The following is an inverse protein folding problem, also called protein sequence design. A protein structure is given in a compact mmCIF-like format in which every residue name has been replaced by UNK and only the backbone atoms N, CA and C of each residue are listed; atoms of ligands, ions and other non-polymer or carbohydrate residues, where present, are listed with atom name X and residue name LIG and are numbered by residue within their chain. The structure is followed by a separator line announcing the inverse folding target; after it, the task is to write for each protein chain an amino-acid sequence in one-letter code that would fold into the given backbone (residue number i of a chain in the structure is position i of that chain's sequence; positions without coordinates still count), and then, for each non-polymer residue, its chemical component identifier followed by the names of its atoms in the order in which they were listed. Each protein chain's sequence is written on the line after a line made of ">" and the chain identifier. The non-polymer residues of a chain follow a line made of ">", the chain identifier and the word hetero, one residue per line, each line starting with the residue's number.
data_IF_730480264894
#
_entry.id   IF_730480264894
#
_cell.length_a   1.000
_cell.length_b   1.000
_cell.length_c   1.000
_cell.angle_alpha   90.00
_cell.angle_beta   90.00
_cell.angle_gamma   90.00
#
_symmetry.space_group_name_H-M   'P 1'
#
loop_
_entity.id
_entity.type
_entity.pdbx_description
1 polymer ?
#
# COMPACT_ATOMS: atom_id res chain seq x y z
N UNK A 1 16.09 -24.10 -25.94
CA UNK A 1 16.67 -24.08 -24.74
C UNK A 1 16.62 -25.22 -24.00
N UNK A 2 16.97 -25.65 -23.69
CA UNK A 2 17.19 -27.21 -23.14
C UNK A 2 16.30 -26.91 -21.28
N UNK A 3 14.85 -27.96 -21.52
CA UNK A 3 13.87 -27.95 -21.00
C UNK A 3 14.42 -28.12 -19.36
N UNK A 4 15.32 -28.47 -19.03
CA UNK A 4 15.84 -28.45 -17.65
C UNK A 4 16.19 -27.23 -17.15
N UNK A 5 17.02 -26.40 -18.43
CA UNK A 5 17.72 -24.69 -17.74
C UNK A 5 16.40 -24.11 -17.85
N UNK A 6 15.23 -24.70 -18.60
CA UNK A 6 13.61 -23.63 -18.86
C UNK A 6 13.29 -23.62 -17.50
N UNK A 7 13.28 -24.69 -16.51
CA UNK A 7 12.56 -25.69 -15.74
C UNK A 7 12.86 -24.82 -14.37
N UNK A 8 14.44 -24.33 -14.24
CA UNK A 8 14.75 -24.14 -12.94
C UNK A 8 14.58 -22.58 -13.47
N UNK A 9 14.79 -22.31 -14.33
CA UNK A 9 14.82 -20.59 -14.87
C UNK A 9 13.34 -20.40 -14.25
N UNK A 10 12.23 -20.80 -14.79
CA UNK A 10 10.73 -20.83 -14.31
C UNK A 10 10.42 -21.02 -12.75
N UNK A 11 11.06 -21.83 -12.15
CA UNK A 11 10.87 -22.35 -10.61
C UNK A 11 11.44 -20.86 -10.19
N UNK A 12 12.78 -20.23 -10.27
CA UNK A 12 13.10 -19.17 -9.66
C UNK A 12 12.77 -17.90 -9.83
N UNK A 13 12.00 -17.85 -10.77
CA UNK A 13 11.03 -16.93 -11.81
C UNK A 13 10.11 -16.50 -10.46
N UNK A 14 9.04 -18.08 -10.67
CA UNK A 14 8.16 -17.89 -9.71
C UNK A 14 8.39 -17.77 -7.74
N UNK A 15 9.53 -18.22 -7.89
CA UNK A 15 9.72 -18.05 -5.89
C UNK A 15 10.04 -17.03 -6.13
N UNK A 16 11.06 -16.44 -6.78
CA UNK A 16 11.68 -14.66 -6.47
C UNK A 16 10.59 -13.70 -6.73
N UNK A 17 9.74 -14.20 -7.45
CA UNK A 17 8.52 -13.13 -7.77
C UNK A 17 7.46 -11.81 -6.70
N UNK A 18 7.17 -13.20 -5.58
CA UNK A 18 7.18 -12.88 -4.71
C UNK A 18 7.44 -11.90 -3.65
N UNK A 19 8.81 -12.00 -3.08
CA UNK A 19 10.05 -11.42 -2.46
C UNK A 19 10.45 -9.89 -3.20
N UNK A 20 10.74 -9.74 -4.45
CA UNK A 20 10.91 -9.20 -5.54
C UNK A 20 9.65 -7.76 -5.07
N UNK A 21 8.76 -8.29 -6.03
CA UNK A 21 7.27 -7.94 -5.28
C UNK A 21 7.18 -6.91 -4.66
N UNK A 22 7.08 -7.78 -3.24
CA UNK A 22 6.52 -6.65 -2.24
C UNK A 22 7.66 -5.66 -1.96
N UNK A 23 9.03 -6.09 -1.90
CA UNK A 23 9.95 -4.91 -1.35
C UNK A 23 9.97 -4.02 -2.88
N UNK A 24 9.46 -4.26 -4.11
CA UNK A 24 9.20 -2.79 -5.00
C UNK A 24 7.76 -2.05 -4.42
N UNK A 25 6.73 -2.97 -3.62
CA UNK A 25 5.39 -2.30 -3.38
C UNK A 25 5.73 -1.34 -1.88
N UNK A 26 7.06 -2.09 -1.00
CA UNK A 26 6.85 -1.55 0.24
C UNK A 26 8.07 -0.30 -0.47
N UNK A 27 8.30 -0.44 -1.13
CA UNK A 27 9.36 1.11 -1.62
C UNK A 27 8.66 1.87 -2.25
N UNK A 28 7.19 1.64 -3.34
CA UNK A 28 6.50 2.61 -3.95
C UNK A 28 5.36 3.08 -2.65
N UNK A 29 5.45 2.19 -1.86
CA UNK A 29 3.89 3.14 -1.26
C UNK A 29 4.66 3.96 0.34
N UNK A 30 6.40 3.61 0.53
CA UNK A 30 6.59 4.53 1.34
C UNK A 30 7.38 5.81 1.04
N UNK A 31 7.97 5.98 -0.90
CA UNK A 31 8.06 6.85 -1.12
C UNK A 31 6.62 8.21 -1.51
N UNK A 32 5.50 7.67 -1.60
CA UNK A 32 4.51 8.38 -1.57
C UNK A 32 4.09 8.76 -1.14
N UNK A 33 4.50 7.79 0.51
CA UNK A 33 3.68 8.54 1.66
C UNK A 33 4.74 10.01 2.07
N UNK A 34 5.80 10.11 2.10
CA UNK A 34 7.20 11.09 2.18
C UNK A 34 6.46 12.02 1.26
N UNK A 35 6.06 12.29 0.00
CA UNK A 35 5.61 13.24 -0.61
C UNK A 35 4.64 13.99 0.15
N UNK A 36 3.78 12.97 -0.05
CA UNK A 36 2.18 13.66 0.75
C UNK A 36 2.65 14.43 2.22
N UNK A 37 3.44 13.85 2.93
CA UNK A 37 3.87 14.31 4.43
C UNK A 37 3.88 15.90 4.42
N UNK A 38 4.77 16.02 3.29
CA UNK A 38 5.70 17.35 3.11
C UNK A 38 4.28 18.49 2.64
N UNK A 39 3.45 17.84 1.87
CA UNK A 39 2.93 18.87 1.33
C UNK A 39 1.20 19.24 2.28
N UNK A 40 1.21 18.32 3.38
CA UNK A 40 0.03 18.30 4.36
C UNK A 40 0.74 18.83 5.35
N UNK A 41 1.87 18.97 5.92
CA UNK A 41 2.79 19.88 6.73
C UNK A 41 2.68 21.60 6.52
N UNK A 42 3.04 21.65 5.16
CA UNK A 42 2.59 22.88 4.62
C UNK A 42 1.51 23.61 4.18
N UNK A 43 0.16 22.73 4.00
CA UNK A 43 -1.18 23.04 4.06
C UNK A 43 -1.32 23.23 5.68
N UNK A 44 -0.69 22.46 6.84
CA UNK A 44 -1.49 22.90 7.99
C UNK A 44 -1.07 23.83 8.24
N UNK A 45 0.58 24.49 8.35
CA UNK A 45 1.23 25.84 8.43
C UNK A 45 0.39 26.51 7.78
N UNK A 46 -0.23 26.74 6.59
CA UNK A 46 -0.75 27.63 5.99
C UNK A 46 -2.24 28.09 6.64
N UNK A 47 -2.91 26.90 7.19
CA UNK A 47 -4.06 26.64 7.81
C UNK A 47 -3.79 27.18 9.44
N UNK A 48 -3.03 26.83 9.86
CA UNK A 48 -2.52 27.75 11.16
C UNK A 48 -2.37 28.71 11.15
N UNK A 49 -1.94 29.86 10.15
CA UNK A 49 -1.68 31.30 9.75
C UNK A 49 -2.79 31.69 9.59
N UNK A 50 -4.08 31.01 9.22
CA UNK A 50 -5.22 31.90 9.12
C UNK A 50 -5.80 32.07 9.83
N UNK A 51 -5.80 30.90 10.99
CA UNK A 51 -6.82 31.00 12.23
C UNK A 51 -6.19 32.05 13.50
N UNK A 52 -4.50 31.75 13.21
CA UNK A 52 -4.10 32.94 14.01
C UNK A 52 -4.72 34.34 14.37
N UNK A 53 -4.45 34.51 12.88
CA UNK A 53 -5.22 36.39 12.80
C UNK A 53 -6.45 36.30 13.65
N UNK A 54 -7.37 35.68 13.62
CA UNK A 54 -8.51 35.45 14.51
C UNK A 54 -8.23 35.50 15.84
N UNK A 55 -7.42 34.50 16.20
CA UNK A 55 -7.45 33.87 17.63
C UNK A 55 -6.31 34.34 18.36
N UNK A 56 -5.56 35.87 18.02
CA UNK A 56 -4.44 36.64 18.40
C UNK A 56 -4.69 38.10 19.23
N UNK A 57 -6.82 37.72 19.20
CA UNK A 57 -7.44 39.28 19.28
C UNK A 57 -7.48 38.61 20.91
N UNK A 58 -7.14 39.84 21.82
CA UNK A 58 -6.98 39.93 22.94
C UNK A 58 -8.67 39.61 23.66
N UNK A 59 -9.06 40.10 22.95
CA UNK A 59 -10.58 40.73 23.41
C UNK A 59 -11.30 39.43 23.72
N UNK A 60 -11.45 38.58 22.47
CA UNK A 60 -11.98 36.82 22.71
C UNK A 60 -11.82 36.60 23.69
N UNK A 61 -10.61 36.78 24.54
CA UNK A 61 -10.51 35.77 25.95
C UNK A 61 -10.95 36.74 27.24
N UNK A 62 -11.05 38.24 27.46
CA UNK A 62 -11.84 38.49 28.21
C UNK A 62 -13.22 38.69 28.31
N UNK A 63 -14.18 38.38 27.22
CA UNK A 63 -15.56 38.49 27.19
C UNK A 63 -16.63 37.21 27.12
N UNK A 64 -17.69 37.67 27.93
CA UNK A 64 -18.34 35.65 28.16
C UNK A 64 -19.40 36.57 27.52
N UNK A 65 -20.61 35.65 26.64
CA UNK A 65 -19.78 34.02 26.29
C UNK A 65 -19.88 33.98 25.02
N UNK A 66 -19.16 33.06 24.95
CA UNK A 66 -18.30 32.84 23.49
C UNK A 66 -18.89 31.65 22.88
N UNK A 67 -19.77 31.20 23.59
CA UNK A 67 -20.79 29.82 22.97
C UNK A 67 -21.60 29.96 21.59
N UNK A 68 -21.68 31.17 21.21
CA UNK A 68 -22.54 31.33 19.97
C UNK A 68 -21.24 31.76 18.92
N UNK A 69 -20.03 31.96 18.92
CA UNK A 69 -18.75 32.52 18.13
C UNK A 69 -18.47 31.07 17.37
N UNK A 70 -18.75 30.95 16.19
CA UNK A 70 -18.01 30.10 15.27
C UNK A 70 -16.91 30.71 14.88
N UNK A 71 -15.80 30.29 15.24
CA UNK A 71 -14.45 30.79 14.67
C UNK A 71 -13.48 29.84 13.58
N UNK A 72 -14.46 28.84 13.34
CA UNK A 72 -14.09 27.60 12.30
C UNK A 72 -15.27 27.84 11.22
N UNK A 73 -15.07 27.99 10.15
CA UNK A 73 -15.46 27.68 8.79
C UNK A 73 -16.35 26.48 8.86
N UNK A 74 -17.43 26.45 8.10
CA UNK A 74 -17.90 25.73 7.88
C UNK A 74 -18.11 24.17 6.99
N UNK A 75 -16.94 24.46 6.07
CA UNK A 75 -15.88 23.56 5.32
C UNK A 75 -14.76 23.16 6.54
N UNK A 76 -14.59 23.65 7.58
CA UNK A 76 -13.17 22.73 8.19
C UNK A 76 -13.65 22.00 9.16
N UNK A 77 -14.83 22.27 10.21
CA UNK A 77 -15.16 21.80 10.95
C UNK A 77 -14.94 20.46 11.88
N UNK A 78 -15.02 19.45 10.49
CA UNK A 78 -14.63 17.89 10.25
C UNK A 78 -13.20 18.17 10.58
N UNK A 79 -12.21 18.68 10.10
CA UNK A 79 -10.97 18.47 10.12
C UNK A 79 -10.32 19.49 10.88
N UNK A 80 -10.57 20.53 11.28
CA UNK A 80 -10.27 21.30 12.58
C UNK A 80 -10.68 21.45 14.05
N UNK A 81 -9.51 21.69 14.83
CA UNK A 81 -10.50 21.63 16.27
C UNK A 81 -9.57 22.62 16.92
N UNK A 82 -10.51 23.92 17.27
CA UNK A 82 -10.02 24.94 18.09
C UNK A 82 -10.24 24.91 19.33
N UNK A 83 -9.66 25.11 20.58
CA UNK A 83 -9.60 25.64 21.79
C UNK A 83 -8.98 26.37 22.43
N UNK A 84 -9.33 27.46 23.19
CA UNK A 84 -9.34 28.68 24.14
C UNK A 84 -9.34 28.34 25.55
N UNK A 85 -8.33 29.09 26.06
CA UNK A 85 -8.07 28.83 27.25
C UNK A 85 -7.47 30.41 28.08
N UNK A 86 -8.47 30.47 28.83
CA UNK A 86 -8.07 31.75 29.83
C UNK A 86 -6.46 31.80 30.42
N UNK A 87 -5.90 32.84 30.80
CA UNK A 87 -4.67 32.79 31.73
C UNK A 87 -4.80 31.93 32.40
N UNK A 88 -5.76 31.11 33.24
CA UNK A 88 -5.52 30.36 34.50
C UNK A 88 -5.69 28.62 34.09
N UNK A 89 -5.71 28.80 32.88
CA UNK A 89 -6.12 27.84 32.26
C UNK A 89 -7.17 26.76 31.71
N UNK A 90 -8.23 27.46 32.57
CA UNK A 90 -9.87 26.95 32.32
C UNK A 90 -10.05 27.17 30.56
N UNK A 91 -10.67 26.33 30.13
CA UNK A 91 -11.62 26.10 28.88
C UNK A 91 -12.75 27.00 28.60
N UNK A 92 -12.77 27.66 27.41
CA UNK A 92 -13.76 29.29 27.55
C UNK A 92 -14.29 28.87 25.87
N UNK A 93 -14.00 28.11 25.34
CA UNK A 93 -14.56 27.50 24.05
C UNK A 93 -13.92 26.45 23.47
N UNK A 94 -14.62 25.53 22.97
CA UNK A 94 -14.18 24.39 22.07
C UNK A 94 -14.90 24.29 21.01
N UNK A 95 -14.60 24.19 19.70
CA UNK A 95 -15.35 23.77 18.69
C UNK A 95 -16.19 22.75 18.12
N UNK A 96 -15.84 21.64 19.30
CA UNK A 96 -16.54 20.22 19.20
C UNK A 96 -17.89 20.13 19.94
N UNK A 97 -18.36 21.24 21.26
CA UNK A 97 -19.22 21.60 21.61
C UNK A 97 -18.72 21.00 22.86
N UNK A 98 -18.00 19.81 23.25
CA UNK A 98 -17.39 19.37 24.27
C UNK A 98 -16.56 20.48 25.66
N UNK A 99 -16.86 21.17 26.26
CA UNK A 99 -15.80 22.08 26.93
C UNK A 99 -15.26 21.13 27.86
N UNK A 100 -13.85 20.64 28.04
CA UNK A 100 -13.07 20.20 28.57
C UNK A 100 -12.93 20.97 29.58
N UNK A 101 -12.26 20.39 30.61
CA UNK A 101 -12.25 21.51 32.12
C UNK A 101 -11.14 22.07 32.35
N UNK A 102 -10.53 22.60 33.40
CA UNK A 102 -9.70 23.05 33.06
C UNK A 102 -7.91 22.27 33.21
N UNK A 103 -6.98 22.81 32.29
CA UNK A 103 -5.74 22.27 32.04
C UNK A 103 -4.80 22.81 32.83
N UNK A 104 -3.71 22.13 33.33
CA UNK A 104 -2.51 22.50 34.38
C UNK A 104 -2.10 23.62 33.77
N UNK A 105 -1.43 24.02 34.71
CA UNK A 105 0.14 25.19 34.39
C UNK A 105 0.88 24.76 33.18
N UNK A 106 1.09 23.55 33.48
CA UNK A 106 2.46 22.95 33.30
C UNK A 106 2.00 22.69 31.32
N UNK A 107 0.65 22.00 31.44
CA UNK A 107 0.17 21.95 30.64
C UNK A 107 0.11 23.17 29.51
N UNK A 108 -0.66 24.09 29.87
CA UNK A 108 -0.77 25.29 28.82
C UNK A 108 0.59 25.82 28.86
N UNK A 109 1.48 25.73 29.48
CA UNK A 109 2.83 26.36 28.63
C UNK A 109 3.71 25.19 28.03
N UNK A 110 3.10 24.24 27.62
CA UNK A 110 4.03 22.99 27.13
C UNK A 110 3.95 23.33 25.50
N UNK A 111 4.87 22.71 25.05
CA UNK A 111 4.82 23.07 23.48
C UNK A 111 4.32 24.49 22.56
N UNK A 112 4.77 25.79 23.42
CA UNK A 112 3.79 26.77 22.97
C UNK A 112 5.08 27.09 21.47
N UNK A 113 4.72 27.94 20.90
CA UNK A 113 5.48 28.04 19.69
C UNK A 113 5.54 27.56 18.85
N UNK A 114 5.75 25.83 18.80
CA UNK A 114 6.03 24.74 17.90
C UNK A 114 4.42 23.96 17.55
N UNK A 115 4.24 23.70 16.38
CA UNK A 115 3.75 22.48 15.64
C UNK A 115 4.28 21.54 15.74
N UNK A 116 3.50 20.65 16.52
CA UNK A 116 3.52 19.40 16.88
C UNK A 116 3.25 18.52 15.56
N UNK A 117 3.42 17.21 15.44
CA UNK A 117 3.46 16.43 14.38
C UNK A 117 2.92 15.12 15.09
N UNK A 118 2.06 14.99 15.48
CA UNK A 118 0.70 13.72 15.89
C UNK A 118 0.66 13.12 15.22
N UNK A 119 0.17 11.10 15.56
CA UNK A 119 -0.24 10.59 14.97
C UNK A 119 -1.49 11.05 14.09
N UNK A 120 -2.55 11.59 14.51
CA UNK A 120 -3.73 11.92 14.21
C UNK A 120 -3.82 13.33 13.73
N UNK A 121 -2.79 14.76 14.42
CA UNK A 121 -3.56 15.81 14.14
C UNK A 121 -1.77 16.46 13.88
N UNK A 122 -1.80 17.80 13.74
CA UNK A 122 -1.02 18.83 13.41
C UNK A 122 -1.66 19.35 14.79
N UNK A 123 -0.12 19.79 15.96
CA UNK A 123 -1.16 21.07 16.72
C UNK A 123 -0.38 21.81 17.16
N UNK A 124 -0.61 23.00 17.13
CA UNK A 124 -0.13 24.08 17.48
C UNK A 124 -0.46 24.60 18.74
N UNK A 125 0.11 25.75 19.68
CA UNK A 125 -0.10 26.19 20.60
C UNK A 125 0.37 27.17 21.10
N UNK A 126 -0.80 28.75 20.92
CA UNK A 126 -0.22 29.81 21.67
C UNK A 126 -0.47 30.95 22.39
N UNK A 127 0.35 31.78 23.55
CA UNK A 127 0.09 32.62 24.53
C UNK A 127 -0.85 33.76 23.45
N UNK A 128 -1.78 34.35 24.26
CA UNK A 128 -2.19 35.36 23.65
C UNK A 128 -1.85 36.64 24.84
N UNK A 129 -1.07 37.48 24.38
CA UNK A 129 -1.16 39.15 25.72
C UNK A 129 -1.77 40.05 24.87
N UNK A 130 -2.06 40.80 25.81
CA UNK A 130 -3.03 42.43 25.63
C UNK A 130 -1.50 43.23 25.56
N UNK A 131 -2.47 44.57 24.85
CA UNK A 131 -1.49 45.78 24.77
C UNK A 131 -0.66 46.15 25.74
N UNK A 132 -0.55 45.58 27.19
CA UNK A 132 0.02 45.51 28.05
C UNK A 132 1.44 44.77 28.94
N UNK A 133 1.46 43.66 27.29
CA UNK A 133 2.24 42.35 27.74
C UNK A 133 1.76 41.55 28.77
N UNK A 134 0.50 41.41 29.38
CA UNK A 134 -0.32 40.66 30.07
C UNK A 134 -0.44 39.34 29.34
N UNK A 135 -0.20 38.27 29.38
CA UNK A 135 -1.07 37.23 29.28
C UNK A 135 -2.64 37.25 29.57
N UNK A 136 -3.38 37.12 28.80
CA UNK A 136 -5.13 36.67 28.47
C UNK A 136 -5.14 35.27 28.13
N UNK A 137 -4.55 34.90 27.59
CA UNK A 137 -5.13 33.05 27.54
C UNK A 137 -3.84 32.46 26.42
N UNK A 138 -4.70 31.23 26.05
CA UNK A 138 -4.07 30.75 25.36
C UNK A 138 -5.06 29.97 24.03
N UNK A 139 -4.48 29.29 22.95
CA UNK A 139 -5.19 28.74 21.85
C UNK A 139 -4.67 27.71 21.34
N UNK A 140 -5.00 26.63 21.30
CA UNK A 140 -4.81 25.62 20.52
C UNK A 140 -5.64 25.34 19.39
N UNK A 141 -4.73 25.04 18.09
CA UNK A 141 -5.44 24.74 16.72
C UNK A 141 -4.71 23.37 16.76
N UNK A 142 -5.81 22.51 16.96
CA UNK A 142 -5.37 20.80 16.02
C UNK A 142 -6.00 20.88 14.81
N UNK A 143 -5.37 20.27 13.55
CA UNK A 143 -5.46 20.31 12.13
C UNK A 143 -5.54 18.52 11.74
N UNK A 144 -6.34 17.87 12.00
CA UNK A 144 -6.19 16.67 11.25
C UNK A 144 -5.83 15.93 10.37
N UNK A 145 -4.77 14.91 10.23
CA UNK A 145 -4.16 14.46 9.19
C UNK A 145 -4.92 13.82 8.11
N UNK A 146 -5.09 14.35 6.93
CA UNK A 146 -5.39 13.76 5.81
C UNK A 146 -5.68 12.35 5.68
N UNK A 147 -4.22 11.09 6.18
CA UNK A 147 -3.88 10.47 6.08
C UNK A 147 -5.16 9.52 7.27
N UNK A 148 -5.74 10.28 8.56
CA UNK A 148 -6.23 9.71 9.58
C UNK A 148 -7.60 9.77 9.08
N UNK A 149 -8.14 11.08 8.22
CA UNK A 149 -9.87 11.27 7.90
C UNK A 149 -9.91 10.37 6.81
N UNK A 150 -9.00 9.97 6.04
CA UNK A 150 -9.50 8.94 4.79
C UNK A 150 -9.16 7.13 4.98
N UNK A 151 -8.87 7.19 6.24
CA UNK A 151 -8.82 6.10 6.53
C UNK A 151 -8.85 4.58 5.64
N UNK A 152 -7.67 4.13 5.35
CA UNK A 152 -7.13 3.48 4.28
C UNK A 152 -7.22 4.22 3.10
N UNK A 153 -6.02 4.81 2.56
CA UNK A 153 -5.80 5.36 1.22
C UNK A 153 -6.19 4.29 -0.07
N UNK A 154 -7.51 4.60 -0.76
CA UNK A 154 -8.40 4.12 -1.57
C UNK A 154 -7.11 3.79 -2.91
N UNK A 155 -6.04 4.63 -2.62
CA UNK A 155 -4.88 4.42 -3.90
C UNK A 155 -4.29 3.47 -3.16
N UNK A 156 -3.75 3.15 -2.35
CA UNK A 156 -2.75 2.09 -2.05
C UNK A 156 -3.88 0.90 -1.63
N UNK A 157 -5.24 0.45 -1.65
CA UNK A 157 -5.68 -0.47 -2.11
C UNK A 157 -5.63 -1.22 -3.25
N UNK A 158 -6.09 0.18 -4.39
CA UNK A 158 -5.77 -0.33 -5.36
C UNK A 158 -4.78 -0.67 -6.04
N UNK A 159 -3.36 -0.52 -5.63
CA UNK A 159 -1.95 -0.60 -5.79
C UNK A 159 -1.89 -1.63 -5.46
N UNK A 160 -2.16 -2.05 -4.52
CA UNK A 160 -2.06 -3.81 -4.09
C UNK A 160 -3.40 -4.53 -4.74
N UNK A 161 -4.18 -4.02 -4.88
CA UNK A 161 -5.22 -5.04 -5.87
C UNK A 161 -4.48 -4.88 -7.49
N UNK A 162 -4.22 -3.88 -8.15
CA UNK A 162 -3.19 -4.58 -9.63
C UNK A 162 -1.93 -5.38 -8.98
N UNK A 163 -1.43 -5.17 -8.22
CA UNK A 163 -0.04 -6.00 -7.63
C UNK A 163 -0.36 -7.09 -7.98
N UNK A 164 -1.42 -7.81 -7.02
CA UNK A 164 -2.01 -9.13 -6.96
C UNK A 164 -2.42 -10.06 -8.12
N UNK A 165 -2.99 -8.92 -9.02
CA UNK A 165 -3.38 -9.34 -10.39
C UNK A 165 -1.94 -9.56 -11.23
N UNK A 166 -1.63 -9.00 -10.53
CA UNK A 166 0.25 -9.00 -11.80
C UNK A 166 0.72 -10.31 -11.37
N UNK A 167 1.16 -10.26 -10.15
CA UNK A 167 1.49 -11.97 -9.82
C UNK A 167 0.89 -13.05 -10.20
N UNK A 168 -0.37 -12.79 -9.63
CA UNK A 168 -1.51 -13.78 -10.33
C UNK A 168 -1.80 -14.28 -11.91
N UNK A 169 -1.08 -13.34 -12.85
CA UNK A 169 -0.87 -13.45 -14.49
C UNK A 169 0.25 -13.88 -14.40
N UNK A 170 1.47 -13.85 -13.56
CA UNK A 170 2.53 -14.77 -13.23
C UNK A 170 3.08 -16.08 -13.43
N UNK A 171 1.48 -16.40 -12.39
CA UNK A 171 1.80 -17.46 -11.77
C UNK A 171 1.16 -18.69 -13.08
N UNK A 172 -0.13 -18.22 -13.51
CA UNK A 172 -1.26 -19.02 -14.49
C UNK A 172 -0.28 -18.34 -15.52
N UNK A 173 0.52 -17.92 -16.27
CA UNK A 173 1.29 -18.16 -16.90
C UNK A 173 2.57 -18.79 -16.88
N UNK A 174 2.89 -18.96 -16.23
CA UNK A 174 4.02 -19.80 -15.90
C UNK A 174 3.28 -21.56 -15.62
N UNK A 175 2.24 -21.44 -15.17
CA UNK A 175 1.31 -22.81 -15.16
C UNK A 175 1.26 -23.29 -16.37
N UNK A 176 0.32 -22.74 -17.78
CA UNK A 176 0.41 -22.63 -18.62
C UNK A 176 1.27 -23.04 -19.92
N UNK A 177 2.78 -22.35 -19.68
CA UNK A 177 3.61 -22.93 -19.85
C UNK A 177 4.37 -24.23 -19.74
N UNK A 178 4.10 -24.77 -18.43
CA UNK A 178 4.43 -25.98 -18.07
C UNK A 178 3.66 -26.93 -18.80
N UNK A 179 2.13 -26.70 -18.34
CA UNK A 179 1.54 -27.75 -19.03
C UNK A 179 1.91 -27.91 -20.52
N UNK A 180 1.80 -26.61 -21.68
CA UNK A 180 2.54 -27.23 -22.94
C UNK A 180 3.80 -27.67 -23.16
N UNK A 181 4.76 -27.42 -22.19
CA UNK A 181 6.33 -27.57 -22.43
C UNK A 181 6.57 -28.90 -21.81
N UNK A 182 6.00 -29.41 -20.95
CA UNK A 182 6.45 -30.68 -20.27
C UNK A 182 5.12 -31.48 -19.89
N UNK A 183 3.52 -31.16 -19.64
CA UNK A 183 2.35 -32.17 -19.09
C UNK A 183 2.13 -32.64 -20.21
N UNK A 184 1.70 -31.81 -21.46
CA UNK A 184 1.20 -32.14 -22.96
C UNK A 184 2.23 -33.24 -23.77
N UNK A 185 3.62 -32.88 -23.80
CA UNK A 185 4.72 -33.55 -24.13
C UNK A 185 5.02 -35.41 -23.56
N UNK A 186 4.81 -35.43 -22.37
CA UNK A 186 4.97 -36.40 -21.54
C UNK A 186 3.47 -37.24 -21.72
N UNK A 187 2.82 -36.33 -21.60
CA UNK A 187 1.17 -37.48 -21.84
C UNK A 187 0.98 -38.06 -23.31
N UNK A 188 1.75 -37.44 -24.48
CA UNK A 188 1.86 -37.67 -25.49
C UNK A 188 2.52 -38.82 -25.89
N UNK A 189 4.00 -39.06 -25.29
CA UNK A 189 4.84 -39.87 -24.53
C UNK A 189 3.98 -41.17 -24.46
N UNK A 190 3.40 -41.31 -23.22
CA UNK A 190 2.69 -42.04 -22.33
C UNK A 190 1.78 -42.82 -23.21
N UNK A 191 0.59 -42.12 -23.88
CA UNK A 191 -0.29 -42.35 -25.14
C UNK A 191 0.39 -43.28 -25.98
N UNK A 192 1.35 -42.96 -26.50
CA UNK A 192 1.94 -43.79 -27.69
C UNK A 192 2.65 -44.96 -27.43
N UNK A 193 3.23 -44.96 -25.81
CA UNK A 193 3.59 -46.44 -25.43
C UNK A 193 2.71 -47.46 -25.25
N UNK A 194 1.43 -46.56 -24.94
CA UNK A 194 0.21 -47.65 -24.53
C UNK A 194 -0.42 -47.90 -26.07
N UNK A 195 -0.45 -47.33 -27.08
CA UNK A 195 -0.66 -47.61 -27.97
C UNK A 195 0.39 -48.82 -28.88
N UNK A 196 2.01 -48.46 -28.77
CA UNK A 196 2.29 -49.29 -29.25
C UNK A 196 2.45 -50.47 -29.05
N UNK A 197 1.81 -50.65 -27.48
CA UNK A 197 1.93 -52.15 -27.05
C UNK A 197 0.85 -52.86 -27.21
N UNK A 198 -0.14 -52.07 -27.54
CA UNK A 198 -1.83 -52.72 -28.32
C UNK A 198 -1.51 -52.95 -30.03
N UNK A 199 -0.19 -52.68 -30.72
CA UNK A 199 0.00 -52.99 -31.33
C UNK A 199 -0.06 -52.03 -33.16
N UNK A 200 0.05 -50.30 -32.82
CA UNK A 200 -0.06 -49.14 -33.35
C UNK A 200 1.58 -48.96 -33.69
N UNK A 201 1.54 -49.12 -34.71
CA UNK A 201 2.73 -48.54 -35.74
C UNK A 201 3.31 -47.29 -35.77
N UNK A 202 1.87 -46.21 -35.77
CA UNK A 202 2.52 -44.73 -36.06
C UNK A 202 3.46 -44.40 -35.25
N UNK A 203 4.04 -43.32 -35.72
CA UNK A 203 4.95 -42.54 -35.26
C UNK A 203 4.40 -41.57 -33.93
N UNK A 204 5.29 -41.17 -32.82
CA UNK A 204 4.76 -40.15 -32.26
C UNK A 204 5.58 -39.16 -32.66
N UNK A 205 4.61 -37.95 -32.90
CA UNK A 205 4.76 -36.77 -33.45
C UNK A 205 5.93 -35.05 -32.57
N UNK A 206 6.68 -34.76 -32.17
CA UNK A 206 6.98 -33.40 -31.48
C UNK A 206 8.10 -33.00 -31.95
N UNK A 207 7.51 -31.98 -32.18
CA UNK A 207 8.21 -30.10 -32.79
C UNK A 207 9.40 -29.69 -32.13
N UNK A 208 9.73 -30.24 -31.38
CA UNK A 208 10.68 -29.33 -29.76
C UNK A 208 12.07 -30.33 -30.05
N UNK A 209 12.81 -30.05 -29.97
CA UNK A 209 14.19 -31.27 -29.77
C UNK A 209 14.64 -30.35 -28.87
N UNK A 210 13.64 -30.16 -27.32
CA UNK A 210 14.38 -30.61 -26.08
C UNK A 210 14.41 -31.99 -25.39
N UNK A 211 14.98 -32.13 -24.49
CA UNK A 211 14.92 -33.36 -23.54
C UNK A 211 13.94 -34.35 -23.92
N UNK A 212 12.37 -33.83 -23.66
CA UNK A 212 11.81 -34.83 -24.55
C UNK A 212 11.26 -34.92 -25.49
N UNK A 213 11.97 -34.05 -26.21
CA UNK A 213 11.83 -34.60 -28.04
C UNK A 213 12.88 -35.31 -28.48
N UNK A 214 13.68 -35.18 -27.71
CA UNK A 214 14.98 -36.19 -27.64
C UNK A 214 14.80 -37.45 -27.09
N UNK A 215 13.86 -37.85 -26.20
CA UNK A 215 12.94 -38.35 -25.68
C UNK A 215 12.19 -39.75 -26.60
N UNK A 216 11.41 -38.91 -27.14
CA UNK A 216 10.83 -39.79 -27.94
C UNK A 216 11.27 -40.08 -29.18
N UNK A 217 12.22 -39.54 -29.67
CA UNK A 217 12.94 -39.58 -30.53
C UNK A 217 13.22 -41.01 -30.54
N UNK A 218 14.35 -41.34 -29.42
CA UNK A 218 14.86 -42.70 -29.18
C UNK A 218 13.65 -43.49 -28.62
N UNK A 219 11.77 -43.25 -28.21
CA UNK A 219 11.13 -44.37 -28.42
C UNK A 219 10.68 -44.25 -29.88
N UNK A 220 10.72 -43.38 -30.59
CA UNK A 220 10.52 -44.26 -32.36
C UNK A 220 11.52 -45.12 -32.64
N UNK A 221 12.47 -44.66 -32.51
CA UNK A 221 13.95 -45.40 -32.87
C UNK A 221 13.90 -46.92 -32.44
N UNK A 222 13.73 -47.08 -31.35
CA UNK A 222 13.25 -48.23 -30.37
C UNK A 222 12.20 -49.41 -31.06
N UNK A 223 11.09 -48.88 -31.46
CA UNK A 223 9.64 -49.04 -32.10
C UNK A 223 10.27 -49.60 -33.25
N UNK A 224 10.43 -48.76 -34.67
CA UNK A 224 11.06 -49.04 -35.58
C UNK A 224 11.94 -50.31 -35.57
N UNK A 225 13.27 -50.48 -34.58
CA UNK A 225 13.96 -51.62 -34.45
C UNK A 225 13.06 -52.85 -34.46
N UNK A 226 11.84 -53.12 -32.99
CA UNK A 226 11.47 -53.73 -32.57
C UNK A 226 10.52 -54.95 -33.51
N UNK A 227 9.92 -53.54 -34.91
CA UNK A 227 9.13 -54.24 -35.66
C UNK A 227 10.18 -54.21 -37.12
N UNK A 228 11.14 -53.75 -37.05
CA UNK A 228 11.90 -54.82 -38.43
C UNK A 228 12.58 -56.13 -37.92
N UNK A 229 12.62 -56.34 -36.99
CA UNK A 229 12.66 -57.68 -35.95
C UNK A 229 11.61 -58.62 -35.81
N UNK A 230 10.67 -57.74 -35.80
CA UNK A 230 9.60 -58.85 -36.09
C UNK A 230 9.28 -59.23 -37.53
N UNK A 231 9.33 -58.59 -38.17
CA UNK A 231 8.84 -58.62 -39.88
C UNK A 231 10.41 -59.86 -40.50
N UNK A 232 11.53 -59.90 -39.69
CA UNK A 232 12.10 -60.78 -40.01
C UNK A 232 12.00 -62.21 -39.47
N UNK A 233 11.43 -62.59 -38.58
CA UNK A 233 10.87 -63.46 -37.74
C UNK A 233 9.83 -64.34 -38.23
N UNK A 234 8.73 -63.49 -38.59
CA UNK A 234 7.71 -63.98 -39.54
C UNK A 234 8.02 -64.13 -41.27
#
# INVERSE_FOLDING_TARGET
>A
MKLKRWLILSHLTVMLTPVISGLLLYVIIGNYNSNTQVSDYISAVNKFKTYEQQLDNPDIYVGYPLKDKKFISSKDRNSIKIELYNAVGQEIYSSDDNIAGFISKEIAFSDLYKIQTGARAYTLKMPVFNKDSALVGFYKIAIAREDFVEGINYRTVITVLFFIIIVLCIFISVGLLLNKKLNKPIKLLVEGMNKFALGDKNIVDYKYSDEIGELIKHFNDMKKDIEEKREIIE
#
